data_IF_877778491690
#
_entry.id   IF_877778491690
#
_cell.length_a   1.000
_cell.length_b   1.000
_cell.length_c   1.000
_cell.angle_alpha   90.00
_cell.angle_beta   90.00
_cell.angle_gamma   90.00
#
_symmetry.space_group_name_H-M   'P 1'
#
loop_
_entity.id
_entity.type
_entity.pdbx_description
1 polymer ?
#
# COMPACT_ATOMS: atom_id res chain seq x y z
N UNK A 1 10.12 69.32 22.77
CA UNK A 1 10.27 68.30 22.34
C UNK A 1 9.84 67.23 23.56
N UNK A 2 8.90 66.58 23.87
CA UNK A 2 8.41 65.96 24.86
C UNK A 2 8.94 64.50 24.83
N UNK A 3 9.39 63.90 25.81
CA UNK A 3 10.14 63.00 25.93
C UNK A 3 9.06 61.52 25.46
N UNK A 4 8.88 60.60 24.35
CA UNK A 4 8.30 59.84 24.40
C UNK A 4 8.64 58.67 25.46
N UNK A 5 7.99 58.35 26.34
CA UNK A 5 8.70 57.49 27.25
C UNK A 5 8.27 56.03 26.87
N UNK A 6 9.75 55.43 26.70
CA UNK A 6 10.13 54.45 26.30
C UNK A 6 9.24 53.50 27.27
N UNK A 7 8.24 52.60 27.21
CA UNK A 7 7.82 51.40 28.25
C UNK A 7 8.72 50.29 28.02
N UNK A 8 9.73 50.62 29.05
CA UNK A 8 10.51 49.68 29.81
C UNK A 8 9.43 47.96 29.31
N UNK A 9 10.13 47.23 28.93
CA UNK A 9 9.50 45.84 28.99
C UNK A 9 9.45 44.93 30.13
N UNK A 10 8.92 44.10 31.28
CA UNK A 10 9.43 43.83 32.28
C UNK A 10 9.83 42.29 31.84
N UNK A 11 10.24 41.40 32.18
CA UNK A 11 10.68 39.59 32.83
C UNK A 11 9.51 39.35 32.75
N UNK A 12 8.35 39.71 33.74
CA UNK A 12 7.60 39.17 33.79
C UNK A 12 6.82 39.39 32.30
N UNK A 13 6.06 40.38 31.79
CA UNK A 13 5.71 40.23 30.85
C UNK A 13 5.84 39.66 29.32
N UNK A 14 7.49 39.24 29.60
CA UNK A 14 8.33 38.46 28.48
C UNK A 14 7.72 36.74 28.83
N UNK A 15 7.78 36.64 30.28
CA UNK A 15 7.50 35.41 31.11
C UNK A 15 6.01 34.59 30.46
N UNK A 16 4.98 35.53 30.60
CA UNK A 16 3.96 35.24 30.23
C UNK A 16 3.09 34.81 28.65
N UNK A 17 3.80 35.60 28.36
CA UNK A 17 3.85 35.79 26.55
C UNK A 17 4.40 33.96 26.36
N UNK A 18 5.57 33.85 26.66
CA UNK A 18 5.94 32.45 26.39
C UNK A 18 5.57 31.73 26.67
N UNK A 19 5.10 31.75 28.08
CA UNK A 19 3.88 30.63 28.91
C UNK A 19 2.92 29.91 27.93
N UNK A 20 1.99 31.53 27.58
CA UNK A 20 0.87 31.34 26.32
C UNK A 20 1.13 31.01 25.16
N UNK A 21 2.16 31.07 24.91
CA UNK A 21 3.26 30.68 23.20
C UNK A 21 2.92 29.24 23.62
N UNK A 22 3.67 28.52 24.81
CA UNK A 22 4.23 27.22 24.76
C UNK A 22 2.41 26.30 24.91
N UNK A 23 2.01 26.78 25.43
CA UNK A 23 0.32 26.07 25.61
C UNK A 23 -0.45 26.23 24.84
N UNK A 24 -0.54 27.02 23.85
CA UNK A 24 -1.12 26.82 22.40
C UNK A 24 0.11 25.87 21.38
N UNK A 25 1.07 26.32 21.54
CA UNK A 25 1.93 24.95 21.06
C UNK A 25 1.84 23.65 21.31
N UNK A 26 1.44 23.29 22.61
CA UNK A 26 1.53 21.87 23.17
C UNK A 26 -0.24 21.61 22.33
N UNK A 27 -0.76 22.19 22.35
CA UNK A 27 -2.17 21.71 21.60
C UNK A 27 -2.21 21.63 19.85
N UNK A 28 -1.21 22.11 19.33
CA UNK A 28 -0.76 22.18 18.08
C UNK A 28 -0.21 20.76 17.66
N UNK A 29 0.56 20.92 18.18
CA UNK A 29 1.50 19.90 17.27
C UNK A 29 1.25 18.71 16.76
N UNK A 30 0.51 18.18 18.17
CA UNK A 30 0.06 16.39 17.87
C UNK A 30 -1.57 16.95 16.48
N UNK A 31 -2.41 18.15 16.36
CA UNK A 31 -3.34 18.38 15.22
C UNK A 31 -2.25 18.11 14.08
N UNK A 32 -1.32 18.89 13.92
CA UNK A 32 -0.34 19.59 13.13
C UNK A 32 0.22 17.80 12.71
N UNK A 33 0.55 17.09 13.44
CA UNK A 33 0.89 15.46 12.95
C UNK A 33 0.14 14.94 12.35
N UNK A 34 -1.31 14.87 12.91
CA UNK A 34 -2.32 14.21 12.49
C UNK A 34 -3.20 14.67 10.62
N UNK A 35 -2.81 16.06 10.89
CA UNK A 35 -2.99 16.55 9.36
C UNK A 35 -2.03 16.34 8.65
N UNK A 36 -1.08 16.33 9.00
CA UNK A 36 0.28 15.84 8.00
C UNK A 36 0.59 14.54 7.55
N UNK A 37 -0.31 13.02 8.65
CA UNK A 37 -0.52 12.17 8.10
C UNK A 37 -1.07 11.91 7.33
N UNK A 38 -2.30 12.37 7.41
CA UNK A 38 -3.62 12.57 6.63
C UNK A 38 -3.12 12.76 5.09
N UNK A 39 -2.55 13.77 5.13
CA UNK A 39 -2.08 14.52 3.49
C UNK A 39 -1.03 13.58 3.00
N UNK A 40 -0.29 13.32 3.29
CA UNK A 40 0.18 12.02 2.81
C UNK A 40 -0.56 10.73 2.53
N UNK A 41 -1.51 10.19 3.18
CA UNK A 41 -2.50 9.18 2.86
C UNK A 41 -3.31 9.75 1.50
N UNK A 42 -4.14 10.77 1.53
CA UNK A 42 -4.39 11.50 0.16
C UNK A 42 -3.45 11.48 -0.57
N UNK A 43 -2.09 12.08 -0.83
CA UNK A 43 -1.60 11.99 -1.95
C UNK A 43 -1.09 10.19 -2.73
N UNK A 44 -0.75 9.40 -1.38
CA UNK A 44 -0.67 7.56 -2.00
C UNK A 44 -2.10 7.60 -1.92
N UNK A 45 -3.26 8.00 -1.96
CA UNK A 45 -4.18 7.66 -2.88
C UNK A 45 -4.76 8.43 -4.32
N UNK A 46 -3.91 9.37 -4.61
CA UNK A 46 -4.21 9.88 -5.50
C UNK A 46 -2.86 9.30 -6.42
N UNK A 47 -1.99 8.59 -5.81
CA UNK A 47 -0.83 8.09 -6.94
C UNK A 47 -1.44 6.96 -7.31
N UNK A 48 -1.98 5.84 -6.54
CA UNK A 48 -2.63 4.86 -7.18
C UNK A 48 -3.75 5.16 -7.83
N UNK A 49 -4.54 6.09 -7.61
CA UNK A 49 -5.56 6.27 -8.99
C UNK A 49 -4.93 6.48 -10.01
N UNK A 50 -3.42 7.42 -10.45
CA UNK A 50 -2.85 7.33 -11.54
C UNK A 50 -1.93 6.38 -12.13
N UNK A 51 -1.66 5.27 -11.25
CA UNK A 51 -1.45 3.85 -11.45
C UNK A 51 -2.61 3.23 -12.04
N UNK A 52 -3.97 3.24 -11.04
CA UNK A 52 -5.00 2.85 -11.81
C UNK A 52 -5.48 3.11 -13.76
N UNK A 53 -5.13 4.11 -13.89
CA UNK A 53 -4.89 4.54 -15.40
C UNK A 53 -4.13 4.13 -16.06
N UNK A 54 -3.16 4.20 -15.35
CA UNK A 54 -2.03 3.36 -16.45
C UNK A 54 -2.01 1.87 -16.64
N UNK A 55 -2.53 0.99 -15.65
CA UNK A 55 -3.55 -0.46 -16.06
C UNK A 55 -4.89 -0.24 -17.18
N UNK A 56 -5.47 0.75 -16.94
CA UNK A 56 -6.76 0.83 -18.08
C UNK A 56 -5.78 0.94 -19.20
N UNK A 57 -4.82 1.84 -19.55
CA UNK A 57 -3.96 2.12 -20.90
C UNK A 57 -3.23 0.72 -20.85
N UNK A 58 -2.65 0.20 -20.24
CA UNK A 58 -2.04 -0.82 -20.16
C UNK A 58 -3.43 -1.90 -20.86
N UNK A 59 -4.77 -2.00 -20.54
CA UNK A 59 -5.16 -3.23 -21.17
C UNK A 59 -5.97 -2.69 -22.29
N UNK A 60 -6.08 -1.63 -22.50
CA UNK A 60 -6.87 -1.30 -23.92
C UNK A 60 -5.73 -1.42 -24.73
N UNK A 61 -4.05 -1.21 -24.89
CA UNK A 61 -2.77 -1.73 -25.72
C UNK A 61 -3.16 -3.10 -25.59
N UNK A 62 -3.11 -3.99 -24.80
CA UNK A 62 -3.31 -5.44 -24.57
C UNK A 62 -4.42 -6.45 -24.76
N UNK A 63 -5.78 -5.67 -25.83
CA UNK A 63 -6.33 -6.86 -25.55
C UNK A 63 -7.17 -6.88 -24.35
N UNK A 64 -7.40 -5.70 -23.69
CA UNK A 64 -8.02 -5.47 -21.70
C UNK A 64 -7.39 -6.74 -21.24
N UNK A 65 -5.90 -7.36 -21.40
CA UNK A 65 -5.29 -7.69 -20.76
C UNK A 65 -4.87 -6.80 -19.63
N UNK A 66 -5.09 -7.46 -18.07
CA UNK A 66 -4.31 -6.71 -17.29
C UNK A 66 -3.16 -6.85 -16.92
N UNK A 67 -2.22 -6.13 -16.64
CA UNK A 67 -0.54 -6.20 -15.78
C UNK A 67 -0.47 -7.47 -15.45
N UNK A 68 0.54 -8.35 -15.37
CA UNK A 68 0.92 -9.71 -14.66
C UNK A 68 1.64 -8.89 -13.33
N UNK A 69 1.04 -9.14 -12.25
CA UNK A 69 1.45 -9.19 -11.22
C UNK A 69 2.63 -9.24 -10.31
N UNK A 70 3.07 -10.82 -11.17
CA UNK A 70 4.40 -11.32 -11.83
C UNK A 70 5.00 -12.30 -12.40
N UNK A 71 5.98 -12.71 -13.31
CA UNK A 71 6.06 -13.89 -13.87
C UNK A 71 6.31 -15.11 -13.50
N UNK A 72 5.85 -15.82 -13.47
CA UNK A 72 6.90 -17.32 -12.53
C UNK A 72 7.65 -17.98 -12.82
N UNK A 73 8.41 -17.04 -14.57
CA UNK A 73 9.31 -18.13 -14.99
C UNK A 73 10.50 -16.79 -14.52
N UNK A 74 10.91 -17.93 -13.33
CA UNK A 74 12.52 -17.77 -13.09
C UNK A 74 12.97 -16.44 -12.83
N UNK A 75 13.11 -16.01 -11.70
CA UNK A 75 13.36 -14.30 -11.53
C UNK A 75 14.72 -13.99 -12.34
N UNK A 76 15.36 -15.33 -11.67
CA UNK A 76 17.11 -14.95 -12.17
C UNK A 76 17.33 -14.51 -13.28
N UNK A 77 16.09 -15.27 -14.43
CA UNK A 77 16.26 -15.16 -16.19
C UNK A 77 14.71 -14.00 -16.97
N UNK A 78 14.60 -13.07 -15.85
CA UNK A 78 13.66 -12.51 -16.16
C UNK A 78 13.24 -11.13 -14.99
N UNK A 79 14.43 -10.83 -14.06
CA UNK A 79 13.73 -9.93 -13.18
C UNK A 79 13.16 -8.76 -13.12
N UNK A 80 13.32 -8.44 -14.27
CA UNK A 80 12.49 -6.90 -14.49
C UNK A 80 10.90 -7.43 -15.29
N UNK A 81 10.47 -8.31 -15.07
CA UNK A 81 9.04 -8.91 -15.27
C UNK A 81 8.10 -8.90 -13.94
N UNK A 82 7.68 -7.57 -14.00
CA UNK A 82 7.14 -7.18 -12.39
C UNK A 82 5.57 -6.42 -13.26
N UNK A 83 4.40 -5.97 -12.39
CA UNK A 83 3.28 -5.27 -12.86
C UNK A 83 4.20 -4.01 -13.07
N UNK A 84 5.09 -3.11 -11.99
CA UNK A 84 5.76 -1.65 -12.00
C UNK A 84 6.14 -1.70 -13.30
N UNK A 85 6.98 -2.11 -13.77
CA UNK A 85 7.94 -2.14 -14.67
C UNK A 85 6.94 -2.57 -16.40
N UNK A 86 6.14 -2.83 -16.06
CA UNK A 86 4.97 -2.80 -17.29
C UNK A 86 3.82 -2.01 -17.40
N UNK A 87 4.07 -1.33 -16.15
CA UNK A 87 3.14 0.23 -15.87
C UNK A 87 3.57 1.15 -16.37
N UNK A 88 5.37 1.26 -16.24
CA UNK A 88 5.99 2.42 -16.04
C UNK A 88 6.26 3.21 -17.59
N UNK A 89 5.91 2.35 -19.01
CA UNK A 89 5.88 2.89 -20.03
C UNK A 89 4.44 4.27 -20.01
N UNK A 90 3.64 3.58 -19.16
CA UNK A 90 2.20 4.53 -19.08
C UNK A 90 2.59 5.90 -17.95
N UNK A 91 3.03 5.71 -16.81
CA UNK A 91 3.28 6.09 -16.19
C UNK A 91 4.84 7.64 -16.13
N UNK A 92 4.12 8.70 -16.46
CA UNK A 92 5.49 9.30 -17.14
C UNK A 92 6.36 9.83 -15.65
N UNK A 93 6.35 8.90 -14.51
CA UNK A 93 7.18 9.15 -13.17
C UNK A 93 7.19 7.67 -12.50
N UNK A 94 8.48 7.02 -11.86
CA UNK A 94 8.49 5.97 -11.18
C UNK A 94 7.79 6.62 -9.74
N UNK A 95 7.93 7.84 -9.24
CA UNK A 95 8.03 7.93 -8.11
C UNK A 95 5.94 8.11 -8.05
N UNK A 96 5.20 8.06 -8.79
CA UNK A 96 4.09 7.27 -9.17
C UNK A 96 3.37 5.95 -8.42
N UNK A 97 4.21 5.19 -8.03
CA UNK A 97 4.94 4.05 -7.28
C UNK A 97 5.28 4.36 -5.95
N UNK A 98 5.65 5.15 -5.24
CA UNK A 98 5.84 5.67 -4.12
C UNK A 98 4.48 6.37 -3.13
N UNK A 99 4.70 6.36 -2.09
CA UNK A 99 3.75 6.20 -1.29
C UNK A 99 4.43 7.42 0.18
N UNK A 100 4.23 8.81 0.19
CA UNK A 100 4.97 9.75 1.05
C UNK A 100 4.45 9.10 2.79
N UNK A 101 3.23 8.22 2.58
CA UNK A 101 3.26 8.08 4.21
C UNK A 101 4.20 6.66 4.94
N UNK A 102 4.69 6.22 3.47
CA UNK A 102 6.13 5.63 3.94
C UNK A 102 7.43 5.92 3.75
N UNK A 103 8.09 6.63 4.41
CA UNK A 103 8.83 7.22 5.09
C UNK A 103 9.99 6.19 4.15
N UNK A 104 10.88 6.45 3.07
CA UNK A 104 12.55 5.35 2.64
C UNK A 104 11.92 4.34 1.72
N UNK A 105 10.87 4.12 1.76
CA UNK A 105 10.09 3.58 0.16
C UNK A 105 10.80 4.12 -0.69
N UNK A 106 11.11 3.11 -1.84
CA UNK A 106 11.85 2.96 -2.65
C UNK A 106 11.31 2.11 -4.14
N UNK A 107 11.04 3.20 -4.96
CA UNK A 107 11.36 2.13 -6.52
C UNK A 107 11.80 0.74 -6.67
N UNK A 108 11.14 -0.11 -6.77
CA UNK A 108 11.78 -1.78 -7.16
C UNK A 108 11.30 -2.00 -8.40
N UNK A 109 11.70 -1.94 -9.49
CA UNK A 109 11.95 -1.85 -10.85
C UNK A 109 12.37 -3.56 -11.23
N UNK A 110 12.47 -4.39 -9.99
CA UNK A 110 12.90 -5.38 -10.72
C UNK A 110 12.55 -6.71 -9.10
N UNK A 111 12.92 -8.07 -9.53
CA UNK A 111 12.25 -9.15 -8.22
C UNK A 111 13.49 -8.59 -6.99
N UNK A 112 14.55 -8.57 -7.10
CA UNK A 112 15.40 -8.31 -5.94
C UNK A 112 15.17 -6.77 -5.22
N UNK A 113 14.39 -6.01 -6.00
CA UNK A 113 13.79 -4.82 -4.92
C UNK A 113 12.31 -4.79 -4.76
N UNK A 114 11.71 -5.42 -5.44
CA UNK A 114 10.10 -5.42 -5.39
C UNK A 114 9.81 -5.09 -4.28
N UNK A 115 10.28 -5.45 -2.73
CA UNK A 115 9.99 -5.66 -1.35
C UNK A 115 10.37 -4.00 -0.90
N UNK A 116 10.84 -3.06 -1.41
CA UNK A 116 10.86 -1.75 -1.25
C UNK A 116 9.26 -0.81 -1.42
N UNK A 117 8.94 -1.59 -2.40
CA UNK A 117 7.39 -1.01 -2.51
C UNK A 117 6.33 -0.72 -1.45
N UNK A 118 5.74 0.37 -1.34
CA UNK A 118 4.84 0.21 -0.74
C UNK A 118 3.50 0.08 -0.98
N UNK A 119 3.22 -0.38 -2.12
CA UNK A 119 1.94 -0.24 -2.92
C UNK A 119 1.62 -1.58 -3.44
N UNK A 120 1.41 -2.61 -3.28
CA UNK A 120 0.73 -3.82 -3.65
C UNK A 120 -0.15 -3.93 -4.80
N UNK A 121 0.16 -4.76 -5.43
CA UNK A 121 -0.73 -5.34 -6.63
C UNK A 121 -1.71 -6.95 -6.43
N UNK A 122 -2.65 -7.22 -6.97
CA UNK A 122 -3.63 -8.42 -6.08
C UNK A 122 -2.79 -9.31 -7.07
N UNK A 123 -2.71 -10.25 -6.39
CA UNK A 123 -1.49 -11.45 -6.50
C UNK A 123 -2.65 -12.38 -7.66
N UNK A 124 -3.67 -12.57 -7.05
CA UNK A 124 -4.75 -13.11 -8.24
C UNK A 124 -4.62 -12.75 -9.34
N UNK A 125 -4.01 -11.61 -9.72
CA UNK A 125 -3.36 -11.17 -11.17
C UNK A 125 -2.04 -11.61 -11.91
N UNK A 126 -1.70 -12.49 -10.98
CA UNK A 126 0.23 -13.26 -11.37
C UNK A 126 -0.89 -14.23 -12.55
N UNK A 127 0.10 -14.52 -13.57
CA UNK A 127 0.23 -15.30 -14.34
C UNK A 127 1.21 -16.63 -13.89
N UNK A 128 0.33 -17.86 -13.52
CA UNK A 128 0.61 -19.27 -13.18
C UNK A 128 0.87 -20.52 -14.61
N UNK A 129 1.29 -20.42 -15.05
CA UNK A 129 0.73 -22.08 -15.93
C UNK A 129 1.15 -23.24 -15.49
N UNK A 130 1.23 -23.12 -13.83
CA UNK A 130 1.00 -24.45 -13.05
C UNK A 130 0.31 -24.15 -12.52
N UNK A 131 -0.78 -23.04 -12.20
CA UNK A 131 -1.84 -23.32 -11.39
C UNK A 131 -1.96 -23.44 -9.48
N UNK A 132 -0.53 -22.77 -9.58
CA UNK A 132 -0.19 -22.96 -7.78
C UNK A 132 -0.32 -21.84 -7.08
N UNK A 133 -0.23 -20.48 -7.35
CA UNK A 133 -0.44 -19.34 -7.01
C UNK A 133 -0.76 -18.21 -7.70
N UNK A 134 -0.87 -18.09 -9.18
CA UNK A 134 -1.81 -17.07 -10.03
C UNK A 134 -3.08 -18.02 -10.84
N UNK A 135 -3.54 -17.08 -12.01
CA UNK A 135 -4.27 -17.30 -12.61
C UNK A 135 -3.53 -18.33 -13.52
N UNK A 136 -4.29 -19.13 -14.36
CA UNK A 136 -3.45 -20.14 -15.43
C UNK A 136 -3.55 -19.60 -16.54
N UNK A 137 -4.61 -18.57 -16.99
CA UNK A 137 -5.30 -17.57 -17.93
C UNK A 137 -5.17 -15.74 -17.64
N UNK A 138 -4.23 -15.11 -18.43
CA UNK A 138 -4.54 -13.76 -18.29
C UNK A 138 -5.42 -13.40 -18.21
N UNK A 139 -5.57 -12.70 -16.35
CA UNK A 139 -7.15 -11.69 -16.35
C UNK A 139 -7.58 -10.92 -17.06
N UNK A 140 -8.43 -10.92 -17.69
CA UNK A 140 -9.25 -9.40 -18.32
C UNK A 140 -9.86 -8.79 -17.81
N UNK A 141 -9.24 -7.15 -17.87
CA UNK A 141 -10.12 -6.23 -17.18
C UNK A 141 -12.06 -6.90 -16.94
N UNK A 142 -12.21 -6.63 -18.29
CA UNK A 142 -14.08 -7.35 -18.12
C UNK A 142 -14.44 -8.85 -17.31
N UNK A 143 -13.45 -9.56 -16.87
CA UNK A 143 -13.61 -10.57 -16.08
C UNK A 143 -13.66 -10.49 -14.82
N UNK A 144 -13.26 -9.47 -14.68
CA UNK A 144 -13.25 -8.88 -12.49
C UNK A 144 -15.03 -9.08 -12.34
N UNK A 145 -14.88 -9.61 -11.35
CA UNK A 145 -16.47 -9.94 -11.09
C UNK A 145 -16.40 -8.27 -10.04
N UNK A 146 -17.78 -8.11 -10.01
CA UNK A 146 -18.18 -6.76 -9.23
C UNK A 146 -16.78 -5.67 -9.23
N UNK A 147 -16.70 -4.59 -10.10
CA UNK A 147 -15.38 -3.71 -10.24
C UNK A 147 -15.29 -3.19 -9.08
N UNK A 148 -16.52 -2.83 -8.59
CA UNK A 148 -16.94 -1.37 -7.50
C UNK A 148 -16.41 -2.28 -5.99
N UNK A 149 -16.41 -4.11 -5.97
CA UNK A 149 -16.15 -4.56 -4.56
C UNK A 149 -14.58 -5.21 -4.80
N UNK A 150 -13.78 -5.44 -6.55
CA UNK A 150 -12.79 -6.07 -6.77
C UNK A 150 -11.39 -4.75 -6.27
N UNK A 151 -10.74 -5.65 -5.31
CA UNK A 151 -9.51 -5.07 -4.69
C UNK A 151 -8.33 -5.29 -5.74
N UNK A 152 -8.00 -3.88 -6.58
CA UNK A 152 -6.89 -4.16 -7.18
C UNK A 152 -5.63 -3.75 -6.46
N UNK A 153 -5.56 -2.84 -6.10
CA UNK A 153 -4.26 -2.17 -5.14
C UNK A 153 -4.21 -2.10 -3.43
N UNK A 154 -3.10 -2.30 -2.91
CA UNK A 154 -3.46 -1.42 -1.38
C UNK A 154 -2.03 -1.06 -1.63
N UNK A 155 -2.12 0.03 -0.46
CA UNK A 155 -0.76 0.83 0.09
C UNK A 155 -0.36 0.35 1.65
N UNK A 156 0.48 0.47 1.87
CA UNK A 156 1.42 -0.28 3.28
C UNK A 156 1.85 0.98 4.01
N UNK A 157 1.44 1.74 4.23
CA UNK A 157 2.07 3.43 4.66
C UNK A 157 2.87 2.93 6.05
N UNK A 158 3.13 1.93 6.97
CA UNK A 158 3.04 1.47 7.77
C UNK A 158 4.31 -0.10 7.56
N UNK A 159 5.80 0.67 7.61
CA UNK A 159 6.76 -0.55 8.05
C UNK A 159 7.54 -0.13 8.34
N UNK A 160 8.84 -1.18 9.46
CA UNK A 160 9.74 -0.21 10.47
C UNK A 160 10.86 -0.44 9.20
N UNK A 161 11.43 0.94 9.61
CA UNK A 161 12.58 1.53 9.13
C UNK A 161 13.61 0.82 8.59
N UNK A 162 13.81 -0.16 9.39
CA UNK A 162 15.05 -0.79 9.43
C UNK A 162 14.55 -2.27 8.76
N UNK A 163 13.81 -2.73 8.02
CA UNK A 163 13.12 -3.47 6.79
C UNK A 163 11.87 -2.93 5.99
N UNK A 164 12.63 -4.27 4.80
CA UNK A 164 12.50 -4.10 3.66
C UNK A 164 10.91 -3.55 3.49
N UNK A 165 10.01 -2.71 2.77
CA UNK A 165 8.54 -2.67 2.63
C UNK A 165 7.76 -3.54 1.91
N UNK A 166 6.50 -4.11 2.25
CA UNK A 166 6.27 -5.46 1.95
C UNK A 166 4.74 -5.13 1.13
N UNK A 167 4.54 -3.98 0.80
CA UNK A 167 3.28 -3.55 -0.30
C UNK A 167 3.73 -4.26 -1.64
N UNK A 168 4.37 -5.20 -2.63
CA UNK A 168 4.79 -5.78 -4.00
C UNK A 168 3.54 -6.54 -4.47
N UNK A 169 3.20 -7.44 -3.49
CA UNK A 169 2.25 -8.23 -4.30
C UNK A 169 0.96 -8.61 -2.74
N UNK A 170 -0.07 -8.60 -2.94
CA UNK A 170 -1.16 -9.43 -1.88
C UNK A 170 -1.97 -10.02 -2.56
N UNK A 171 -1.57 -11.73 -1.87
CA UNK A 171 -2.53 -12.67 -2.66
C UNK A 171 -4.05 -13.08 -1.39
N UNK A 172 -4.70 -12.97 -1.89
CA UNK A 172 -6.17 -13.49 -1.19
C UNK A 172 -5.90 -15.33 -0.81
N UNK A 173 -5.73 -16.10 -1.92
CA UNK A 173 -5.35 -17.26 -2.17
C UNK A 173 -3.56 -17.47 -2.22
N UNK A 174 -3.39 -17.73 -0.57
CA UNK A 174 -2.07 -17.84 -0.55
C UNK A 174 -2.24 -19.65 -0.92
N UNK A 175 -1.92 -20.03 -1.84
CA UNK A 175 -1.95 -21.31 -2.32
C UNK A 175 -1.25 -22.10 -1.46
N UNK A 176 -1.07 -23.46 -2.25
CA UNK A 176 -0.22 -24.50 -1.58
C UNK A 176 1.59 -24.09 -1.18
N UNK A 177 1.83 -24.19 -0.15
CA UNK A 177 3.07 -24.11 -0.05
C UNK A 177 3.70 -24.39 -1.82
N UNK A 178 4.56 -23.59 -1.87
CA UNK A 178 5.54 -24.11 -3.52
C UNK A 178 6.56 -24.74 -2.96
N UNK A 179 6.29 -26.56 -3.55
CA UNK A 179 6.94 -27.46 -3.14
C UNK A 179 8.58 -27.81 -3.72
N UNK A 180 8.91 -26.86 -4.29
CA UNK A 180 9.96 -26.43 -5.12
C UNK A 180 10.91 -25.16 -4.18
N UNK A 181 10.09 -23.79 -3.76
CA UNK A 181 10.94 -22.55 -3.34
C UNK A 181 9.71 -22.42 -2.28
N UNK A 182 9.93 -22.31 -0.67
CA UNK A 182 9.30 -21.28 -0.12
C UNK A 182 9.49 -20.04 -0.15
N UNK A 183 10.34 -19.54 -0.45
CA UNK A 183 10.18 -18.15 -1.14
C UNK A 183 9.43 -17.57 -2.23
N UNK A 184 8.85 -18.35 -3.23
CA UNK A 184 8.08 -18.39 -4.42
C UNK A 184 6.68 -18.50 -4.09
N UNK A 185 6.41 -18.53 -2.81
CA UNK A 185 5.06 -18.67 -2.12
C UNK A 185 5.10 -17.37 -1.78
N UNK A 186 4.05 -16.81 -2.82
CA UNK A 186 3.82 -15.29 -2.82
C UNK A 186 4.12 -14.96 -1.00
N UNK A 187 4.64 -13.77 -0.74
CA UNK A 187 4.52 -13.39 0.37
C UNK A 187 3.24 -12.61 0.63
N UNK A 188 2.43 -13.03 1.88
CA UNK A 188 1.53 -12.36 2.15
C UNK A 188 1.87 -11.46 3.20
N UNK A 189 1.14 -10.25 3.43
CA UNK A 189 0.89 -9.31 4.38
C UNK A 189 2.10 -8.44 4.46
N UNK A 190 2.13 -7.39 3.73
CA UNK A 190 2.33 -5.83 3.36
C UNK A 190 2.56 -4.72 5.06
N UNK A 191 3.15 -5.74 6.33
CA UNK A 191 3.33 -5.73 7.72
C UNK A 191 4.24 -6.70 8.08
N UNK A 192 5.14 -6.30 8.52
CA UNK A 192 6.48 -6.67 9.43
C UNK A 192 5.77 -7.85 10.88
N UNK A 193 4.91 -6.91 10.96
CA UNK A 193 4.49 -7.51 12.55
C UNK A 193 3.62 -8.89 12.36
N UNK A 194 2.55 -8.07 11.56
CA UNK A 194 1.91 -9.18 10.53
C UNK A 194 2.48 -10.80 9.71
N UNK A 195 3.46 -10.42 9.73
CA UNK A 195 4.45 -11.83 8.81
C UNK A 195 4.96 -12.37 9.49
N UNK A 196 5.45 -11.83 11.00
CA UNK A 196 5.71 -12.45 12.38
C UNK A 196 4.81 -13.13 13.17
N UNK A 197 3.77 -12.41 13.63
CA UNK A 197 2.61 -12.96 14.07
C UNK A 197 1.83 -14.20 13.35
N UNK A 198 2.04 -14.05 11.99
CA UNK A 198 1.13 -15.10 11.46
C UNK A 198 2.07 -16.13 10.64
N UNK A 199 3.38 -16.20 11.41
CA UNK A 199 4.28 -16.94 11.05
C UNK A 199 3.84 -18.39 12.02
N UNK A 200 3.64 -19.82 11.07
CA UNK A 200 3.28 -20.96 11.27
C UNK A 200 1.73 -21.45 10.87
N UNK A 201 1.62 -20.08 10.36
CA UNK A 201 -0.06 -20.59 10.17
C UNK A 201 -0.04 -20.86 8.78
N UNK A 202 -0.91 -21.71 8.27
CA UNK A 202 -1.50 -22.09 7.06
C UNK A 202 -1.67 -21.17 6.02
N UNK A 203 -1.35 -21.05 4.67
CA UNK A 203 -1.80 -20.15 3.72
C UNK A 203 -3.47 -19.90 3.69
N UNK A 204 -3.95 -21.10 3.79
CA UNK A 204 -5.04 -20.45 3.91
C UNK A 204 -5.77 -19.84 5.32
N UNK A 205 -5.17 -20.22 6.09
CA UNK A 205 -5.32 -19.12 7.50
C UNK A 205 -5.26 -17.53 7.17
N UNK A 206 -4.33 -17.48 6.32
CA UNK A 206 -3.28 -16.00 6.21
C UNK A 206 -4.46 -15.40 5.26
N UNK A 207 -5.55 -14.24 6.18
CA UNK A 207 -6.30 -13.10 5.06
C UNK A 207 -5.27 -11.87 4.92
N UNK A 208 -5.65 -10.96 3.90
CA UNK A 208 -5.34 -10.02 4.23
C UNK A 208 -5.32 -9.10 4.87
N UNK A 209 -4.31 -8.72 6.30
CA UNK A 209 -4.80 -8.08 7.08
C UNK A 209 -3.74 -6.81 6.78
N UNK A 210 -4.32 -5.44 5.88
CA UNK A 210 -3.11 -4.41 5.58
C UNK A 210 -2.81 -3.42 6.27
N UNK A 211 -1.26 -3.12 6.44
CA UNK A 211 -0.82 -2.21 7.66
C UNK A 211 -1.60 -1.88 9.00
N UNK A 212 -1.76 -3.49 9.65
CA UNK A 212 -2.84 -3.21 10.39
C UNK A 212 -1.79 -2.36 12.03
N UNK A 213 -0.85 -2.25 11.89
CA UNK A 213 0.20 -1.31 13.08
C UNK A 213 0.22 0.50 12.39
N UNK A 214 -0.40 0.98 13.29
CA UNK A 214 0.31 2.61 12.97
C UNK A 214 1.48 2.83 13.23
N UNK A 215 2.02 3.76 13.06
CA UNK A 215 3.55 4.21 13.03
C UNK A 215 4.15 3.59 14.36
N UNK A 216 3.48 3.69 15.43
CA UNK A 216 4.00 3.68 16.80
C UNK A 216 4.02 2.16 17.06
N UNK A 217 3.36 1.25 16.15
CA UNK A 217 3.19 -0.19 16.57
C UNK A 217 1.42 -0.74 16.71
N UNK A 218 0.95 0.54 17.06
CA UNK A 218 -0.84 0.50 17.39
C UNK A 218 -1.64 -0.24 16.26
N UNK A 219 -2.88 -0.71 17.25
CA UNK A 219 -3.75 -1.18 15.50
C UNK A 219 -4.27 0.09 15.26
N UNK A 220 -4.15 1.09 14.69
CA UNK A 220 -5.00 1.97 14.56
C UNK A 220 -4.19 2.57 12.56
N UNK A 221 -3.42 1.42 12.26
CA UNK A 221 -2.66 1.02 11.08
C UNK A 221 -4.08 1.22 9.98
N UNK A 222 -4.44 2.40 9.12
CA UNK A 222 -4.65 2.12 7.57
C UNK A 222 -4.15 2.40 6.55
N UNK A 223 -4.65 1.46 5.52
CA UNK A 223 -4.06 1.44 4.29
C UNK A 223 -5.22 1.62 2.83
N UNK A 224 -4.89 2.01 2.29
CA UNK A 224 -6.07 2.71 0.62
C UNK A 224 -5.84 1.19 0.01
N UNK A 225 -7.29 1.12 -0.11
CA UNK A 225 -7.55 0.14 -1.51
C UNK A 225 -8.14 0.98 -2.39
N UNK A 226 -7.14 0.05 -3.34
CA UNK A 226 -8.30 0.74 -4.88
C UNK A 226 -9.09 -0.49 -5.14
N UNK A 227 -9.96 -0.35 -5.81
CA UNK A 227 -11.03 -1.25 -6.71
C UNK A 227 -10.69 -0.94 -8.17
N UNK A 228 -11.00 -2.28 -8.27
CA UNK A 228 -10.69 -2.30 -10.28
C UNK A 228 -11.81 -1.23 -10.87
N UNK A 229 -12.94 -0.09 -10.40
CA UNK A 229 -13.22 0.60 -10.77
C UNK A 229 -12.88 1.99 -10.64
N UNK A 230 -11.47 1.77 -10.24
CA UNK A 230 -10.95 3.07 -10.23
C UNK A 230 -11.03 3.47 -8.54
N UNK A 231 -11.93 3.59 -7.83
CA UNK A 231 -12.50 4.33 -6.59
C UNK A 231 -11.10 3.95 -5.55
N UNK A 232 -10.91 4.87 -4.34
CA UNK A 232 -9.57 4.50 -3.80
C UNK A 232 -10.30 5.28 -2.31
N UNK A 233 -10.26 4.10 -1.18
CA UNK A 233 -10.56 4.39 0.21
C UNK A 233 -9.51 3.62 1.11
N UNK A 234 -9.83 4.80 1.74
CA UNK A 234 -8.30 4.59 3.43
C UNK A 234 -9.67 3.55 4.49
N UNK A 235 -8.98 2.60 4.27
CA UNK A 235 -9.49 1.27 5.76
C UNK A 235 -8.60 0.99 6.80
N UNK A 236 -9.57 0.69 7.98
CA UNK A 236 -8.26 0.36 8.93
C UNK A 236 -8.79 -1.54 8.62
N UNK A 237 -7.37 -2.07 9.00
CA UNK A 237 -7.22 -3.62 9.27
C UNK A 237 -8.69 -4.20 9.45
N UNK A 238 -9.51 -3.65 10.96
CA UNK A 238 -10.60 -3.61 11.35
C UNK A 238 -11.66 -4.04 10.20
N UNK A 239 -11.42 -2.88 9.72
CA UNK A 239 -12.32 -2.27 8.74
C UNK A 239 -12.55 -3.69 7.49
N UNK A 240 -11.54 -3.71 7.74
CA UNK A 240 -10.72 -4.82 5.99
C UNK A 240 -11.72 -6.44 6.21
N UNK A 241 -11.21 -6.63 7.47
CA UNK A 241 -11.39 -8.02 8.34
C UNK A 241 -12.98 -7.94 7.71
N UNK A 242 -14.17 -7.20 8.96
CA UNK A 242 -15.02 -7.05 8.95
C UNK A 242 -15.72 -7.23 7.69
N UNK A 243 -15.27 -5.92 6.29
CA UNK A 243 -15.61 -6.24 4.83
C UNK A 243 -15.95 -7.56 4.02
N UNK A 244 -14.68 -7.94 4.32
CA UNK A 244 -14.36 -9.41 3.89
C UNK A 244 -15.01 -10.60 4.80
N UNK A 245 -15.15 -10.29 5.85
CA UNK A 245 -16.31 -11.56 6.50
C UNK A 245 -17.24 -11.27 5.93
N UNK A 246 -18.02 -10.33 5.67
CA UNK A 246 -19.60 -10.23 4.72
C UNK A 246 -19.60 -10.16 3.42
N UNK A 247 -18.39 -10.53 2.95
CA UNK A 247 -18.25 -10.21 1.04
C UNK A 247 -18.58 -8.98 0.60
N UNK A 248 -18.49 -7.97 1.43
CA UNK A 248 -18.19 -6.85 0.62
C UNK A 248 -16.95 -6.31 0.19
N UNK A 249 -15.68 -7.77 0.23
CA UNK A 249 -14.54 -6.99 -0.73
C UNK A 249 -14.61 -8.62 -1.63
N UNK A 250 -13.89 -8.00 -2.92
CA UNK A 250 -13.67 -8.94 -3.83
C UNK A 250 -12.14 -9.00 -3.64
N UNK A 251 -11.39 -10.27 -3.54
CA UNK A 251 -10.18 -10.27 -4.11
C UNK A 251 -9.66 -11.55 -4.73
N UNK A 252 -10.55 -12.43 -4.97
CA UNK A 252 -10.52 -13.02 -6.32
C UNK A 252 -11.26 -12.91 -7.57
N UNK A 253 -10.37 -12.76 -8.34
CA UNK A 253 -11.20 -12.50 -9.89
C UNK A 253 -10.63 -13.74 -10.96
N UNK A 254 -10.84 -14.98 -10.56
CA UNK A 254 -10.70 -16.23 -11.25
C UNK A 254 -12.06 -17.20 -11.20
N UNK A 255 -13.33 -16.49 -10.56
CA UNK A 255 -14.70 -16.98 -11.04
C UNK A 255 -14.57 -18.33 -10.81
N UNK A 256 -13.96 -19.07 -9.55
CA UNK A 256 -14.26 -20.26 -9.00
C UNK A 256 -15.01 -20.04 -7.65
#
# INVERSE_FOLDING_TARGET
MKPRGDRAFTLIELLVVIAIIALLAGMLLPVLGKAKAKSKSIQCASNMRQIGMGVMMHADELDGALPIATNFAQPELSPNRIWVTALERFLGSSEVFLCPSAPGARFGGDWANRSWHPIGYNGSMSYDPRGVEGATNKPKLVSVPEPSLAVLFADTPSGPREKKYRGYVFSPRNGKQNRFDSRRSTPLVSDRDLVAEMSGKLPSQLKPVLARHGANGDDTGRSNLMMADGRVDAQSAASILRQDAGANLVWDFTGK
#
